data_IF_734111764540
#
_entry.id   IF_734111764540
#
_cell.length_a   1.000
_cell.length_b   1.000
_cell.length_c   1.000
_cell.angle_alpha   90.00
_cell.angle_beta   90.00
_cell.angle_gamma   90.00
#
_symmetry.space_group_name_H-M   'P 1'
#
loop_
_entity.id
_entity.type
_entity.pdbx_description
1 polymer ?
#
# COMPACT_ATOMS: atom_id res chain seq x y z
N UNK A 1 -21.26 -1.40 -4.94
CA UNK A 1 -21.47 -0.08 -5.10
C UNK A 1 -22.38 0.36 -3.31
N UNK A 2 -22.53 -0.38 -2.65
CA UNK A 2 -23.69 -0.16 -1.12
C UNK A 2 -22.47 0.26 -0.52
N UNK A 3 -21.02 -0.72 -0.43
CA UNK A 3 -20.13 -0.04 0.98
C UNK A 3 -18.99 0.87 0.75
N UNK A 4 -18.65 1.56 -0.59
CA UNK A 4 -18.44 2.60 -1.14
C UNK A 4 -19.02 4.08 -0.67
N UNK A 5 -20.37 4.21 -0.64
CA UNK A 5 -21.21 4.97 -0.29
C UNK A 5 -21.16 5.45 1.08
N UNK A 6 -20.62 4.19 1.95
CA UNK A 6 -21.17 4.69 3.60
C UNK A 6 -19.97 4.93 4.25
N UNK A 7 -18.84 5.24 3.52
CA UNK A 7 -17.77 5.71 3.54
C UNK A 7 -17.12 7.12 3.31
N UNK A 8 -18.26 8.08 2.91
CA UNK A 8 -18.07 9.48 2.50
C UNK A 8 -19.07 9.88 2.76
N UNK A 9 -18.70 11.57 3.79
CA UNK A 9 -19.51 12.24 3.89
C UNK A 9 -20.20 13.34 2.09
N UNK A 10 -21.73 12.93 1.87
CA UNK A 10 -22.07 14.22 1.01
C UNK A 10 -21.09 15.41 1.00
N UNK A 11 -20.81 16.06 0.36
CA UNK A 11 -20.26 17.61 0.08
C UNK A 11 -19.04 18.26 0.81
N UNK A 12 -17.84 18.22 0.34
CA UNK A 12 -17.27 19.41 0.56
C UNK A 12 -15.72 19.03 -0.68
N UNK A 13 -14.92 20.01 -1.22
CA UNK A 13 -13.78 20.14 -2.01
C UNK A 13 -12.61 19.04 -0.79
N UNK A 14 -13.03 17.69 -1.03
CA UNK A 14 -12.31 16.64 -0.70
C UNK A 14 -10.62 16.89 -0.80
N UNK A 15 -9.94 17.21 0.47
CA UNK A 15 -8.75 17.28 0.51
C UNK A 15 -8.09 16.71 1.10
N UNK A 16 -8.78 15.08 1.33
CA UNK A 16 -8.43 13.70 2.13
C UNK A 16 -8.31 13.06 0.49
N UNK A 17 -6.82 12.28 0.55
CA UNK A 17 -6.45 11.45 0.01
C UNK A 17 -6.74 10.03 0.52
N UNK A 18 -7.39 8.33 0.13
CA UNK A 18 -7.58 7.57 0.84
C UNK A 18 -6.18 6.54 -0.10
N UNK A 19 -5.32 6.42 1.02
CA UNK A 19 -3.67 6.19 0.21
C UNK A 19 -3.64 4.76 0.75
N UNK A 20 -5.00 4.22 1.55
CA UNK A 20 -4.67 2.68 2.20
C UNK A 20 -6.14 1.61 1.39
N UNK A 21 -5.94 1.45 0.15
CA UNK A 21 -7.08 0.71 -0.62
C UNK A 21 -6.08 0.01 -1.28
N UNK A 22 -6.88 -1.32 -1.23
CA UNK A 22 -6.91 -2.74 -1.66
C UNK A 22 -7.80 -3.02 -2.42
N UNK A 23 -7.50 -3.60 -3.78
CA UNK A 23 -8.00 -4.32 -4.98
C UNK A 23 -8.20 -5.48 -5.01
N UNK A 24 -9.04 -6.29 -5.59
CA UNK A 24 -9.14 -7.47 -6.28
C UNK A 24 -7.95 -8.39 -6.15
N UNK A 25 -6.86 -7.56 -6.39
CA UNK A 25 -5.31 -8.19 -6.30
C UNK A 25 -4.98 -8.28 -4.82
N UNK A 26 -5.44 -7.92 -3.96
CA UNK A 26 -5.29 -8.56 -2.74
C UNK A 26 -6.17 -9.72 -2.24
N UNK A 27 -5.52 -10.58 -2.17
CA UNK A 27 -6.36 -12.08 -2.12
C UNK A 27 -6.91 -11.93 -0.54
N UNK A 28 -8.09 -12.43 -0.36
CA UNK A 28 -9.14 -12.22 1.07
C UNK A 28 -8.89 -11.35 1.54
N UNK A 29 -8.32 -10.07 1.09
CA UNK A 29 -8.70 -8.41 1.80
C UNK A 29 -9.34 -7.53 0.95
N UNK A 30 -8.85 -7.47 -0.19
CA UNK A 30 -9.53 -6.62 -1.28
C UNK A 30 -10.73 -7.16 -2.34
N UNK A 31 -12.02 -6.61 -2.28
CA UNK A 31 -12.93 -6.80 -2.95
C UNK A 31 -13.22 -5.45 -4.12
N UNK A 32 -12.81 -4.66 -4.19
CA UNK A 32 -12.41 -3.29 -4.73
C UNK A 32 -11.88 -3.86 -6.19
N UNK A 33 -12.71 -3.66 -7.20
CA UNK A 33 -12.23 -4.00 -8.82
C UNK A 33 -11.92 -2.44 -9.11
N UNK A 34 -10.84 -2.46 -10.27
CA UNK A 34 -9.90 -1.34 -10.82
C UNK A 34 -10.67 -0.34 -11.52
N UNK A 35 -11.72 -1.10 -12.50
CA UNK A 35 -12.73 -0.26 -12.71
C UNK A 35 -13.87 0.61 -12.21
N UNK A 36 -14.09 -0.19 -10.73
CA UNK A 36 -15.23 0.55 -10.03
C UNK A 36 -14.10 1.64 -9.54
N UNK A 37 -13.13 1.90 -9.36
CA UNK A 37 -12.36 2.97 -8.56
C UNK A 37 -12.40 4.07 -10.02
N UNK A 38 -12.36 3.38 -11.43
CA UNK A 38 -12.37 4.96 -12.15
C UNK A 38 -13.34 5.46 -12.24
N UNK A 39 -14.70 4.63 -12.27
CA UNK A 39 -16.02 5.55 -12.41
C UNK A 39 -16.32 5.89 -10.85
N UNK A 40 -15.61 5.23 -9.86
CA UNK A 40 -16.21 6.18 -8.41
C UNK A 40 -15.24 7.67 -8.79
N UNK A 41 -14.22 7.43 -8.98
CA UNK A 41 -12.88 8.88 -9.35
C UNK A 41 -13.95 9.74 -10.58
N UNK A 42 -14.10 9.52 -11.20
CA UNK A 42 -14.84 10.32 -12.39
C UNK A 42 -15.74 10.68 -11.83
N UNK A 43 -16.83 9.96 -11.13
CA UNK A 43 -18.34 10.41 -10.42
C UNK A 43 -18.07 11.24 -9.13
N UNK A 44 -17.01 11.46 -8.63
CA UNK A 44 -16.67 11.68 -7.29
C UNK A 44 -15.43 13.31 -7.63
N UNK A 45 -15.19 13.14 -8.77
CA UNK A 45 -14.36 14.44 -9.35
C UNK A 45 -12.91 14.01 -8.35
N UNK A 46 -12.73 12.76 -7.63
CA UNK A 46 -11.48 12.84 -6.98
C UNK A 46 -9.80 12.91 -7.77
N UNK A 47 -8.98 14.05 -7.06
CA UNK A 47 -7.90 14.66 -7.43
C UNK A 47 -6.74 13.40 -7.74
N UNK A 48 -6.35 12.56 -6.52
CA UNK A 48 -5.85 11.69 -6.17
C UNK A 48 -6.50 10.82 -5.69
N UNK A 49 -5.95 8.96 -6.04
CA UNK A 49 -6.37 8.21 -5.29
C UNK A 49 -5.18 6.99 -5.18
N UNK A 50 -4.96 6.77 -4.12
CA UNK A 50 -3.75 5.36 -4.08
C UNK A 50 -4.41 4.02 -4.02
N UNK A 51 -3.36 3.19 -4.74
CA UNK A 51 -3.45 1.58 -4.43
C UNK A 51 -2.39 1.45 -3.06
N UNK A 52 -3.01 0.03 -2.66
CA UNK A 52 -1.71 -0.32 -1.52
C UNK A 52 -2.01 -1.64 -1.80
N UNK A 53 -1.87 -2.16 -2.56
CA UNK A 53 -2.35 -4.22 -1.93
C UNK A 53 -1.33 -4.48 -1.45
N UNK A 54 -1.28 -5.99 -1.22
CA UNK A 54 -0.74 -6.66 0.20
C UNK A 54 0.24 -7.63 -0.88
N UNK A 55 1.60 -6.98 -0.61
CA UNK A 55 2.68 -8.20 -1.02
C UNK A 55 2.58 -8.01 -2.08
N UNK A 56 2.19 -7.14 -2.70
CA UNK A 56 2.04 -6.97 -4.56
C UNK A 56 1.83 -6.14 -5.37
N UNK A 57 2.45 -5.92 -6.43
CA UNK A 57 1.84 -4.71 -7.65
C UNK A 57 1.38 -5.11 -8.96
N UNK A 58 0.54 -6.21 -8.71
CA UNK A 58 -0.24 -6.74 -10.17
C UNK A 58 -1.06 -5.67 -10.67
N UNK A 59 -2.26 -5.38 -9.75
CA UNK A 59 -2.90 -4.45 -10.22
C UNK A 59 -2.30 -2.46 -10.21
N UNK A 60 -0.99 -2.13 -9.64
CA UNK A 60 -0.34 -0.90 -10.05
C UNK A 60 -0.40 -0.52 -11.70
N UNK A 61 -0.41 -1.37 -12.61
CA UNK A 61 -0.45 -0.89 -14.43
C UNK A 61 -1.12 -0.49 -14.31
N UNK A 62 -2.47 -1.60 -14.23
CA UNK A 62 -4.09 -1.38 -14.77
C UNK A 62 -4.66 0.10 -14.02
N UNK A 63 -4.61 -0.11 -13.05
CA UNK A 63 -4.91 1.31 -11.93
C UNK A 63 -4.23 2.72 -12.70
N UNK A 64 -2.68 2.42 -12.89
CA UNK A 64 -2.17 3.59 -12.95
C UNK A 64 -2.90 4.40 -14.49
N UNK A 65 -3.04 3.39 -15.38
CA UNK A 65 -4.08 3.89 -16.57
C UNK A 65 -5.16 4.35 -16.66
N UNK A 66 -5.95 3.41 -15.85
CA UNK A 66 -7.72 3.49 -15.78
C UNK A 66 -7.64 4.76 -14.98
N UNK A 67 -7.04 5.21 -14.01
CA UNK A 67 -7.54 6.42 -13.07
C UNK A 67 -6.72 7.94 -13.69
N UNK A 68 -6.04 7.34 -14.38
CA UNK A 68 -5.53 8.85 -15.24
C UNK A 68 -6.53 9.29 -16.56
N UNK A 69 -6.64 8.12 -17.07
CA UNK A 69 -7.46 8.30 -18.23
C UNK A 69 -8.86 9.43 -17.31
N UNK A 70 -9.42 9.27 -16.49
CA UNK A 70 -10.52 9.74 -15.74
C UNK A 70 -9.90 11.45 -15.02
N UNK A 71 -8.52 11.49 -15.26
CA UNK A 71 -7.96 13.03 -14.36
C UNK A 71 -7.53 13.03 -13.04
N UNK A 72 -7.67 11.86 -12.72
CA UNK A 72 -7.21 11.63 -11.10
C UNK A 72 -5.95 11.14 -11.21
N UNK A 73 -4.94 11.81 -10.04
CA UNK A 73 -3.91 11.64 -10.10
C UNK A 73 -3.74 10.14 -9.32
N UNK A 74 -3.06 8.39 -9.97
CA UNK A 74 -2.93 7.47 -9.42
C UNK A 74 -1.40 7.63 -8.09
N UNK A 75 -1.63 7.47 -7.07
CA UNK A 75 -0.49 7.24 -6.19
C UNK A 75 -0.60 5.16 -6.05
N UNK A 76 0.98 4.93 -6.48
CA UNK A 76 1.33 3.51 -6.52
C UNK A 76 1.69 3.22 -4.98
N UNK A 77 1.50 2.25 -4.47
CA UNK A 77 1.71 1.68 -3.32
C UNK A 77 1.83 0.08 -3.22
N UNK A 78 2.59 -0.39 -2.30
CA UNK A 78 2.05 -1.61 -1.82
C UNK A 78 2.63 -2.04 -0.18
N UNK A 79 1.47 -2.60 0.46
CA UNK A 79 2.19 -2.94 1.87
C UNK A 79 2.81 -4.45 2.08
N UNK A 80 4.44 -4.39 2.50
CA UNK A 80 4.67 -6.09 2.34
C UNK A 80 5.28 -5.75 4.12
N UNK A 81 5.29 -7.00 4.38
CA UNK A 81 5.72 -7.48 5.90
C UNK A 81 7.84 -7.35 5.83
N UNK A 82 8.06 -6.56 6.93
CA UNK A 82 9.39 -6.49 7.27
C UNK A 82 9.24 -6.86 8.75
N UNK A 83 10.81 -7.55 8.60
CA UNK A 83 11.36 -8.59 9.94
C UNK A 83 12.05 -7.55 10.70
N UNK A 84 11.98 -7.11 11.74
CA UNK A 84 13.27 -6.71 12.76
C UNK A 84 13.07 -7.52 13.92
N UNK A 85 14.66 -8.06 14.60
CA UNK A 85 14.39 -9.23 14.97
C UNK A 85 13.55 -10.40 15.51
N UNK A 86 12.38 -10.71 15.95
CA UNK A 86 11.67 -11.98 16.41
C UNK A 86 10.27 -10.94 16.01
N UNK A 87 10.11 -10.20 15.21
CA UNK A 87 8.58 -9.39 15.01
C UNK A 87 8.62 -9.14 13.32
N UNK A 88 7.30 -9.55 13.19
CA UNK A 88 7.38 -9.71 11.59
C UNK A 88 5.74 -8.69 11.29
N UNK A 89 5.79 -7.47 10.47
CA UNK A 89 4.20 -6.85 10.25
C UNK A 89 4.72 -5.98 9.48
N UNK A 90 3.46 -5.62 8.61
CA UNK A 90 3.23 -5.15 7.70
C UNK A 90 3.78 -3.38 7.49
N UNK A 91 4.43 -2.88 6.58
CA UNK A 91 4.39 -1.41 6.41
C UNK A 91 3.90 -0.82 4.70
N UNK A 92 3.29 0.19 4.95
CA UNK A 92 2.53 0.32 3.60
C UNK A 92 3.48 1.41 3.18
N UNK A 93 4.07 1.43 1.77
CA UNK A 93 5.19 2.08 1.32
C UNK A 93 4.60 2.24 -0.17
N UNK A 94 5.11 3.58 -0.21
CA UNK A 94 4.61 4.73 -1.66
C UNK A 94 5.25 5.47 -2.25
N UNK A 95 5.30 4.90 -3.55
CA UNK A 95 6.30 5.56 -4.47
C UNK A 95 6.03 7.39 -4.98
N UNK A 96 7.15 7.88 -4.65
CA UNK A 96 6.64 9.29 -4.53
C UNK A 96 7.35 9.76 -5.98
N UNK A 97 8.63 9.03 -6.53
CA UNK A 97 8.93 8.89 -7.87
C UNK A 97 9.82 7.80 -8.58
N UNK A 98 9.86 7.78 -10.12
CA UNK A 98 10.73 6.29 -10.72
C UNK A 98 11.77 5.76 -9.71
N UNK A 99 12.12 6.33 -8.93
CA UNK A 99 13.79 5.72 -8.56
C UNK A 99 12.55 4.55 -7.11
N UNK A 100 11.72 5.60 -6.33
CA UNK A 100 11.06 4.39 -5.01
C UNK A 100 9.92 3.88 -5.80
N UNK A 101 9.60 3.93 -7.05
CA UNK A 101 9.02 2.71 -7.77
C UNK A 101 9.37 1.52 -7.90
N UNK A 102 10.75 2.16 -8.37
CA UNK A 102 11.57 0.63 -8.90
C UNK A 102 12.21 0.29 -7.29
N UNK A 103 12.21 1.24 -6.08
CA UNK A 103 12.92 0.50 -4.80
C UNK A 103 11.64 -0.52 -4.53
N UNK A 104 10.46 -0.03 -4.48
CA UNK A 104 8.85 -1.05 -3.95
C UNK A 104 8.80 -2.09 -4.92
N UNK A 105 9.31 -2.37 -6.18
CA UNK A 105 9.54 -3.40 -6.56
C UNK A 105 10.27 -4.31 -6.15
N UNK A 106 11.46 -4.00 -6.07
CA UNK A 106 12.62 -4.26 -5.84
C UNK A 106 12.83 -5.34 -4.33
N UNK A 107 11.96 -4.54 -3.12
CA UNK A 107 11.87 -4.85 -2.15
C UNK A 107 10.62 -5.90 -2.12
N UNK A 108 9.40 -5.31 -2.78
CA UNK A 108 8.34 -6.95 -2.99
C UNK A 108 8.48 -8.18 -3.76
N UNK A 109 9.87 -7.90 -4.65
CA UNK A 109 10.88 -9.30 -5.01
C UNK A 109 11.33 -9.64 -4.26
N UNK A 110 12.21 -9.02 -3.11
CA UNK A 110 12.85 -9.93 -2.18
C UNK A 110 11.82 -10.45 -1.22
N UNK A 111 10.88 -9.77 -1.13
CA UNK A 111 10.36 -10.38 0.10
C UNK A 111 9.96 -11.97 0.10
N UNK A 112 9.51 -12.38 -1.05
CA UNK A 112 9.43 -13.74 -1.98
C UNK A 112 10.64 -14.68 -1.86
N UNK A 113 11.96 -13.76 -2.74
CA UNK A 113 13.18 -14.54 -3.25
C UNK A 113 13.84 -14.78 -2.19
N UNK A 114 14.06 -14.33 -1.02
CA UNK A 114 15.66 -14.39 -0.24
C UNK A 114 15.02 -15.22 0.88
N UNK A 115 13.60 -15.27 1.30
CA UNK A 115 13.22 -16.33 2.28
C UNK A 115 13.15 -18.00 1.86
N UNK A 116 13.02 -18.78 3.09
CA UNK A 116 12.66 -19.91 3.08
C UNK A 116 11.09 -20.28 2.47
N UNK A 117 11.20 -21.23 1.80
CA UNK A 117 9.90 -21.60 1.15
C UNK A 117 8.62 -22.24 2.29
N UNK A 118 9.34 -22.02 3.37
CA UNK A 118 7.98 -22.21 4.76
C UNK A 118 7.76 -21.24 5.42
N UNK A 119 8.52 -19.79 5.15
CA UNK A 119 8.39 -18.67 5.92
C UNK A 119 7.42 -17.77 5.07
N UNK A 120 6.58 -16.72 5.95
CA UNK A 120 6.02 -15.69 5.15
C UNK A 120 6.87 -14.85 4.33
N UNK A 121 6.50 -14.35 3.50
CA UNK A 121 7.16 -13.76 2.68
C UNK A 121 7.45 -12.37 3.32
N UNK A 122 8.92 -11.93 3.93
CA UNK A 122 9.35 -10.59 4.32
C UNK A 122 10.09 -10.14 3.97
N UNK A 123 10.49 -8.79 4.40
CA UNK A 123 12.08 -8.49 3.98
C UNK A 123 12.69 -8.38 5.62
N UNK A 124 13.82 -7.91 5.44
CA UNK A 124 14.93 -7.41 6.83
C UNK A 124 14.43 -6.04 7.01
N UNK A 125 14.02 -5.21 7.58
CA UNK A 125 13.72 -4.19 8.15
C UNK A 125 15.11 -3.24 7.56
N UNK A 126 16.50 -3.19 7.82
CA UNK A 126 17.35 -2.48 7.53
C UNK A 126 17.80 -2.75 6.18
N UNK A 127 17.30 -3.70 5.12
CA UNK A 127 16.84 -3.30 3.90
C UNK A 127 16.92 -2.01 3.43
N UNK A 128 15.54 -1.33 4.50
CA UNK A 128 14.77 -0.79 3.80
C UNK A 128 15.36 0.58 4.69
N UNK A 129 15.96 1.17 5.57
CA UNK A 129 17.62 1.79 6.43
C UNK A 129 18.38 1.97 5.56
N UNK A 130 18.92 1.39 4.77
CA UNK A 130 19.84 1.29 3.96
C UNK A 130 19.32 2.36 2.08
N UNK A 131 18.52 1.91 2.14
CA UNK A 131 17.86 2.64 0.91
C UNK A 131 16.62 2.87 0.63
N UNK A 132 15.76 4.07 1.24
CA UNK A 132 14.37 4.24 1.28
C UNK A 132 14.72 5.63 0.28
N UNK A 133 15.13 6.45 -0.38
CA UNK A 133 14.83 7.40 -1.45
C UNK A 133 14.25 7.10 -2.44
N UNK A 134 13.16 8.06 -2.49
CA UNK A 134 11.67 8.20 -3.56
C UNK A 134 10.91 7.50 -2.44
N UNK A 135 10.36 6.70 -1.29
CA UNK A 135 9.42 5.64 -0.76
C UNK A 135 9.37 6.83 0.32
N UNK A 136 7.20 6.76 0.48
CA UNK A 136 6.98 6.73 1.37
C UNK A 136 6.76 6.05 2.51
N UNK A 137 6.70 5.50 3.66
CA UNK A 137 6.83 4.78 4.51
C UNK A 137 5.87 5.18 5.50
N UNK A 138 5.06 4.54 5.55
CA UNK A 138 3.84 4.65 6.93
C UNK A 138 4.03 3.55 8.15
N UNK A 139 3.75 3.46 9.46
CA UNK A 139 3.63 2.51 10.53
C UNK A 139 2.94 1.71 10.33
N UNK A 140 1.86 2.05 9.08
CA UNK A 140 0.55 0.91 9.26
C UNK A 140 -0.28 1.02 10.18
N UNK A 141 -0.91 -0.05 10.85
CA UNK A 141 -2.22 0.14 11.76
C UNK A 141 -1.55 -0.27 13.04
N UNK A 142 -1.92 -0.78 14.45
CA UNK A 142 -1.82 -1.85 15.02
C UNK A 142 -1.61 -2.60 15.32
N UNK A 143 -1.42 -3.51 14.42
CA UNK A 143 -1.67 -5.00 13.82
C UNK A 143 -0.27 -4.92 12.96
N UNK A 144 0.47 -3.60 12.14
CA UNK A 144 2.04 -3.16 11.72
C UNK A 144 2.88 -3.85 12.74
N UNK A 145 4.25 -3.72 11.59
CA UNK A 145 5.20 -3.82 12.66
C UNK A 145 5.70 -2.90 13.86
N UNK A 146 5.33 -1.74 13.97
CA UNK A 146 5.44 -0.87 14.68
C UNK A 146 4.02 -1.09 15.65
N UNK A 147 3.27 -1.25 15.78
CA UNK A 147 2.23 -2.04 16.06
C UNK A 147 2.44 -3.05 16.96
N UNK A 148 2.97 -4.02 16.64
CA UNK A 148 3.34 -5.54 17.25
C UNK A 148 4.86 -4.82 18.37
N UNK A 149 5.57 -4.30 18.19
CA UNK A 149 6.38 -3.43 18.79
C UNK A 149 6.17 -2.84 19.90
N UNK A 150 4.85 -2.04 19.67
CA UNK A 150 4.48 -1.33 20.88
C UNK A 150 3.67 -2.32 21.89
N UNK A 151 3.03 -3.26 21.32
CA UNK A 151 2.30 -4.06 21.62
C UNK A 151 2.85 -4.70 22.96
N UNK A 152 4.25 -5.10 22.51
CA UNK A 152 5.09 -5.79 23.28
C UNK A 152 6.15 -5.29 24.36
N UNK A 153 5.90 -4.09 24.54
CA UNK A 153 6.50 -2.81 25.20
C UNK A 153 7.72 -2.82 25.05
N UNK A 154 8.31 -2.96 23.70
CA UNK A 154 9.87 -2.33 23.04
C UNK A 154 9.69 -1.46 22.26
N UNK A 155 9.26 0.15 23.07
CA UNK A 155 8.91 0.74 23.43
C UNK A 155 10.45 2.06 22.54
N UNK A 156 12.09 1.47 22.91
CA UNK A 156 12.99 2.15 22.22
C UNK A 156 14.14 1.72 21.78
N UNK A 157 12.94 0.57 21.18
CA UNK A 157 13.97 -0.07 19.21
C UNK A 157 12.52 0.40 18.12
#
# INVERSE_FOLDING_TARGET
MVVLKLLMPESSSQNFNHLKMHSQYSICEGAVKIDDLQDFSKSNKIKSLALCDTSNLCGALEFAEKISKVGTQPIIGTQINFKYGDNVGLLPLFALNEEGYKRIIKLSSNSFLENDELSDPHVDFNELLDDNIGVAIFSGTVFGLFGELFNKGKFSE
#
